data_IF_558175396265
#
_entry.id   IF_558175396265
#
_cell.length_a   1.000
_cell.length_b   1.000
_cell.length_c   1.000
_cell.angle_alpha   90.00
_cell.angle_beta   90.00
_cell.angle_gamma   90.00
#
_symmetry.space_group_name_H-M   'P 1'
#
loop_
_entity.id
_entity.type
_entity.pdbx_description
1 polymer ?
#
# COMPACT_ATOMS: atom_id res chain seq x y z
N UNK A 1 -19.20 22.56 -56.00
CA UNK A 1 -20.24 20.84 -55.41
C UNK A 1 -19.60 20.85 -54.30
N UNK A 2 -20.60 20.61 -53.32
CA UNK A 2 -20.41 20.27 -51.71
C UNK A 2 -20.08 18.98 -52.03
N UNK A 3 -19.07 18.30 -51.36
CA UNK A 3 -19.09 16.80 -50.71
C UNK A 3 -18.21 16.83 -49.33
N UNK A 4 -18.66 17.26 -48.30
CA UNK A 4 -17.86 16.92 -47.45
C UNK A 4 -18.29 15.55 -47.19
N UNK A 5 -16.87 14.40 -46.57
CA UNK A 5 -17.06 13.37 -45.60
C UNK A 5 -16.47 13.14 -44.19
N UNK A 6 -17.20 12.87 -43.59
CA UNK A 6 -17.17 12.55 -42.02
C UNK A 6 -16.04 12.02 -41.38
N UNK A 7 -14.96 12.74 -41.02
CA UNK A 7 -14.34 11.66 -39.80
C UNK A 7 -15.25 10.90 -38.63
N UNK A 8 -15.50 9.93 -39.20
CA UNK A 8 -15.59 9.47 -37.76
C UNK A 8 -14.97 9.34 -36.87
N UNK A 9 -14.87 10.37 -36.04
CA UNK A 9 -14.57 10.32 -34.39
C UNK A 9 -14.82 9.33 -33.93
N UNK A 10 -14.04 7.75 -33.39
CA UNK A 10 -14.77 6.37 -32.25
C UNK A 10 -14.31 6.54 -31.18
N UNK A 11 -14.83 7.51 -30.20
CA UNK A 11 -14.92 7.98 -28.65
C UNK A 11 -14.74 6.26 -27.83
N UNK A 12 -13.79 5.87 -27.61
CA UNK A 12 -13.57 4.82 -26.92
C UNK A 12 -14.56 5.19 -25.69
N UNK A 13 -15.40 4.40 -24.71
CA UNK A 13 -15.74 4.19 -23.77
C UNK A 13 -15.12 3.70 -22.62
N UNK A 14 -14.02 4.30 -22.04
CA UNK A 14 -13.70 3.97 -20.67
C UNK A 14 -14.30 3.39 -19.51
N UNK A 15 -14.24 2.21 -19.10
CA UNK A 15 -14.96 1.39 -18.25
C UNK A 15 -14.00 1.46 -16.99
N UNK A 16 -14.51 2.61 -16.31
CA UNK A 16 -14.27 2.71 -14.56
C UNK A 16 -15.01 1.74 -14.40
N UNK A 17 -14.03 0.68 -13.46
CA UNK A 17 -15.20 -0.17 -12.33
C UNK A 17 -14.86 0.58 -11.26
N UNK A 18 -16.25 0.90 -10.80
CA UNK A 18 -16.01 1.79 -9.57
C UNK A 18 -17.00 1.25 -8.02
N UNK A 19 -15.78 0.56 -7.34
CA UNK A 19 -16.50 -0.04 -6.15
C UNK A 19 -17.03 0.88 -5.32
N UNK A 20 -18.13 1.59 -5.22
CA UNK A 20 -17.94 2.48 -3.62
C UNK A 20 -19.10 1.82 -2.77
N UNK A 21 -17.99 1.49 -1.29
CA UNK A 21 -18.95 1.17 -0.16
C UNK A 21 -19.12 2.33 1.06
N UNK A 22 -20.37 2.51 1.29
CA UNK A 22 -20.19 3.40 2.11
C UNK A 22 -21.07 2.32 3.90
N UNK A 23 -19.90 2.76 4.75
CA UNK A 23 -20.61 2.07 5.90
C UNK A 23 -21.87 2.54 6.83
N UNK A 24 -22.95 1.66 6.30
CA UNK A 24 -24.57 2.31 6.76
C UNK A 24 -24.34 1.76 8.34
N UNK A 25 -24.14 2.37 9.18
CA UNK A 25 -24.61 2.03 10.56
C UNK A 25 -25.65 0.96 10.77
N UNK A 26 -25.49 -0.39 11.33
CA UNK A 26 -26.27 -0.94 12.14
C UNK A 26 -26.22 -1.56 13.61
N UNK A 27 -27.04 -1.55 14.56
CA UNK A 27 -26.77 -1.50 15.83
C UNK A 27 -26.88 -3.06 16.32
N UNK A 28 -25.97 -3.65 17.25
CA UNK A 28 -26.44 -4.97 18.19
C UNK A 28 -26.66 -6.47 18.29
N UNK A 29 -26.09 -6.89 18.52
CA UNK A 29 -26.48 -8.15 19.99
C UNK A 29 -25.26 -8.75 19.95
N UNK A 30 -25.01 -8.72 21.42
CA UNK A 30 -23.73 -9.30 22.24
C UNK A 30 -24.98 -10.80 22.79
N UNK A 31 -23.88 -11.97 23.00
CA UNK A 31 -24.02 -13.20 23.69
C UNK A 31 -22.71 -14.05 23.87
N UNK A 32 -22.32 -14.11 25.13
CA UNK A 32 -22.02 -14.98 25.78
C UNK A 32 -21.30 -15.04 27.28
N UNK A 33 -22.28 -15.04 28.43
CA UNK A 33 -22.15 -15.11 30.00
C UNK A 33 -21.50 -16.66 29.95
N UNK A 34 -20.71 -17.55 30.96
CA UNK A 34 -21.02 -17.82 32.06
C UNK A 34 -19.49 -18.09 32.50
N UNK A 35 -19.87 -18.95 33.97
CA UNK A 35 -19.48 -18.17 35.10
C UNK A 35 -18.16 -19.10 35.97
N UNK A 36 -17.67 -18.23 37.29
CA UNK A 36 -16.77 -19.04 38.33
C UNK A 36 -15.51 -18.91 37.69
N UNK A 37 -14.78 -18.20 38.74
CA UNK A 37 -14.70 -17.71 39.86
C UNK A 37 -13.63 -18.20 41.03
N UNK A 38 -12.20 -18.02 41.14
CA UNK A 38 -11.40 -18.21 42.57
C UNK A 38 -9.94 -17.30 42.06
N UNK A 39 -9.91 -16.32 43.04
CA UNK A 39 -8.28 -15.95 43.18
C UNK A 39 -7.86 -16.18 44.38
N UNK A 40 -6.15 -17.04 43.83
CA UNK A 40 -5.65 -16.78 45.52
C UNK A 40 -4.38 -16.29 44.70
N UNK A 41 -3.05 -15.46 45.67
CA UNK A 41 -2.06 -14.72 45.04
C UNK A 41 -0.68 -15.24 45.17
N UNK A 42 0.80 -15.19 45.53
CA UNK A 42 1.47 -13.86 45.64
C UNK A 42 2.92 -13.77 44.99
N UNK A 43 3.71 -13.95 44.77
CA UNK A 43 4.40 -12.46 43.67
C UNK A 43 5.64 -12.41 43.19
N UNK A 44 5.93 -11.38 42.00
CA UNK A 44 7.49 -11.20 41.38
C UNK A 44 7.40 -11.64 40.40
N UNK A 45 7.63 -10.33 39.41
CA UNK A 45 7.99 -10.50 38.42
C UNK A 45 7.06 -10.58 37.05
N UNK A 46 6.00 -10.30 37.44
CA UNK A 46 4.91 -10.54 36.22
C UNK A 46 4.52 -8.94 35.82
N UNK A 47 4.11 -7.99 36.81
CA UNK A 47 3.82 -6.37 36.45
C UNK A 47 4.60 -5.39 35.41
N UNK A 48 5.65 -6.23 35.20
CA UNK A 48 6.90 -5.18 34.06
C UNK A 48 6.51 -6.21 33.19
N UNK A 49 6.66 -7.59 32.93
CA UNK A 49 6.28 -8.03 31.81
C UNK A 49 5.27 -8.02 30.90
N UNK A 50 4.03 -7.72 31.73
CA UNK A 50 2.70 -7.70 30.76
C UNK A 50 2.37 -6.08 30.70
N UNK A 51 3.28 -5.14 31.42
CA UNK A 51 3.18 -3.64 30.96
C UNK A 51 3.77 -3.46 29.84
N UNK A 52 4.98 -4.20 29.41
CA UNK A 52 5.62 -3.92 28.45
C UNK A 52 5.29 -4.85 27.09
N UNK A 53 4.50 -5.68 27.04
CA UNK A 53 3.60 -6.34 26.25
C UNK A 53 2.09 -5.75 26.15
N UNK A 54 1.75 -4.72 26.62
CA UNK A 54 0.34 -4.36 26.45
C UNK A 54 0.77 -2.88 25.71
N UNK A 55 2.27 -2.48 25.65
CA UNK A 55 2.56 -0.96 25.54
C UNK A 55 3.01 -1.01 24.13
N UNK A 56 2.51 -1.97 23.56
CA UNK A 56 3.64 -2.45 21.70
C UNK A 56 2.61 -2.22 20.46
N UNK A 57 1.65 -2.71 20.84
CA UNK A 57 0.70 -2.39 19.56
C UNK A 57 -0.64 -1.22 19.31
N UNK A 58 -0.19 -0.47 18.29
CA UNK A 58 -0.40 0.44 17.80
C UNK A 58 -1.76 0.86 16.48
N UNK A 59 -2.45 1.26 16.91
CA UNK A 59 -3.78 1.20 16.07
C UNK A 59 -3.81 2.06 14.93
N UNK A 60 -4.55 1.48 14.12
CA UNK A 60 -4.38 2.45 12.92
C UNK A 60 -5.72 2.71 12.78
N UNK A 61 -6.26 3.55 12.81
CA UNK A 61 -7.71 4.40 12.58
C UNK A 61 -8.05 3.86 11.26
N UNK A 62 -9.41 3.38 10.85
CA UNK A 62 -9.75 3.01 9.80
C UNK A 62 -10.09 4.45 8.50
N UNK A 63 -10.10 4.48 7.62
CA UNK A 63 -10.54 5.56 6.63
C UNK A 63 -12.45 5.59 6.83
N UNK A 64 -12.49 6.85 6.80
CA UNK A 64 -13.93 6.99 6.77
C UNK A 64 -14.76 6.89 5.72
N UNK A 65 -14.09 6.50 4.66
CA UNK A 65 -14.51 5.62 2.99
C UNK A 65 -13.07 5.73 2.17
N UNK A 66 -13.18 4.66 1.14
CA UNK A 66 -11.90 4.62 0.61
C UNK A 66 -12.72 4.28 -0.74
N UNK A 67 -12.18 4.19 -1.79
CA UNK A 67 -11.63 3.58 -3.15
C UNK A 67 -10.41 3.17 -3.57
N UNK A 68 -10.59 2.42 -3.89
CA UNK A 68 -9.54 1.65 -5.28
C UNK A 68 -9.76 1.84 -6.92
N UNK A 69 -9.08 1.75 -7.45
CA UNK A 69 -8.94 1.86 -8.88
C UNK A 69 -7.63 1.20 -9.49
N UNK A 70 -7.86 1.01 -10.49
CA UNK A 70 -7.08 0.27 -11.65
C UNK A 70 -7.44 0.42 -13.18
N UNK A 71 -6.34 0.64 -13.73
CA UNK A 71 -6.38 0.69 -15.26
C UNK A 71 -6.20 2.39 -15.86
N UNK A 72 -6.22 2.65 -15.09
CA UNK A 72 -5.82 4.52 -14.69
C UNK A 72 -5.02 4.71 -16.12
N UNK A 73 -5.08 5.30 -16.75
CA UNK A 73 -4.19 6.23 -17.95
C UNK A 73 -3.47 6.94 -17.39
N UNK A 74 -2.40 6.72 -17.96
CA UNK A 74 -1.24 8.16 -16.74
C UNK A 74 -1.53 9.46 -17.34
N UNK A 75 -2.15 10.05 -18.09
CA UNK A 75 -2.58 10.95 -18.31
C UNK A 75 -4.30 11.82 -17.56
N UNK A 76 -4.14 10.67 -16.81
CA UNK A 76 -5.97 10.85 -16.90
C UNK A 76 -5.80 10.17 -14.46
N UNK A 77 -4.67 10.46 -14.13
CA UNK A 77 -4.39 10.50 -12.55
C UNK A 77 -5.61 11.30 -12.04
N UNK A 78 -5.73 12.78 -12.38
CA UNK A 78 -6.73 13.32 -11.72
C UNK A 78 -8.17 12.79 -11.85
N UNK A 79 -8.38 11.95 -13.12
CA UNK A 79 -9.94 12.01 -12.99
C UNK A 79 -10.02 10.57 -11.84
N UNK A 80 -9.53 10.02 -10.90
CA UNK A 80 -9.21 9.56 -10.11
C UNK A 80 -9.85 10.33 -8.50
N UNK A 81 -8.90 11.27 -8.50
CA UNK A 81 -8.80 11.86 -7.33
C UNK A 81 -10.31 12.93 -6.78
N UNK A 82 -10.56 11.80 -5.69
CA UNK A 82 -12.51 12.51 -5.67
C UNK A 82 -12.09 13.58 -4.79
N UNK A 83 -13.21 14.80 -4.32
CA UNK A 83 -13.23 15.64 -3.27
C UNK A 83 -12.93 15.37 -2.57
N UNK A 84 -12.36 15.68 -1.71
CA UNK A 84 -12.06 15.03 0.26
C UNK A 84 -11.56 13.42 0.10
N UNK A 85 -10.69 13.43 -0.62
CA UNK A 85 -10.27 12.17 -0.92
C UNK A 85 -8.37 12.23 -0.94
N UNK A 86 -7.79 11.42 -0.95
CA UNK A 86 -6.32 11.50 -0.91
C UNK A 86 -5.74 10.17 -1.39
N UNK A 87 -4.75 10.20 -2.25
CA UNK A 87 -3.95 8.92 -2.59
C UNK A 87 -3.36 8.30 -1.50
N UNK A 88 -3.40 7.16 -1.27
CA UNK A 88 -2.49 6.44 -0.01
C UNK A 88 -1.96 5.08 -0.93
N UNK A 89 -1.81 4.88 -2.23
CA UNK A 89 -1.25 4.58 -2.56
C UNK A 89 -1.27 4.67 -4.31
N UNK A 90 -0.06 4.23 -4.59
CA UNK A 90 -0.36 4.70 -6.45
C UNK A 90 0.96 3.17 -6.83
N UNK A 91 0.74 2.12 -7.67
CA UNK A 91 1.28 1.40 -7.85
C UNK A 91 0.91 1.42 -9.93
N UNK A 92 2.37 1.43 -10.42
CA UNK A 92 2.88 1.54 -12.07
C UNK A 92 2.55 -0.25 -12.33
N UNK A 93 1.92 -0.40 -13.53
CA UNK A 93 1.87 -1.41 -14.19
C UNK A 93 1.97 -1.56 -15.76
N UNK A 94 2.29 -2.67 -16.24
CA UNK A 94 2.60 -2.32 -17.88
C UNK A 94 3.65 -1.72 -17.88
N UNK A 95 3.80 -1.34 -19.45
CA UNK A 95 5.12 -0.70 -20.40
C UNK A 95 4.73 -0.18 -21.35
N UNK A 96 5.29 1.03 -21.70
CA UNK A 96 4.59 1.75 -23.16
C UNK A 96 3.50 2.44 -23.49
N UNK A 97 2.88 2.07 -23.99
CA UNK A 97 1.09 2.30 -24.33
C UNK A 97 0.28 1.34 -23.37
N UNK A 98 1.13 0.50 -22.91
CA UNK A 98 -0.12 -0.38 -21.82
C UNK A 98 0.31 0.06 -20.29
N UNK A 99 1.21 0.97 -19.93
CA UNK A 99 1.27 1.60 -18.81
C UNK A 99 0.11 2.57 -18.49
N UNK A 100 -0.25 1.62 -17.18
CA UNK A 100 -1.18 2.16 -16.20
C UNK A 100 -0.95 2.27 -14.79
N UNK A 101 -2.05 3.01 -14.15
CA UNK A 101 -2.20 3.00 -12.41
C UNK A 101 -2.81 2.46 -11.94
N UNK A 102 -2.77 1.67 -10.85
CA UNK A 102 -3.46 1.10 -9.83
C UNK A 102 -3.79 2.32 -8.45
N UNK A 103 -4.62 2.44 -8.23
CA UNK A 103 -4.49 3.14 -7.16
C UNK A 103 -5.44 3.25 -5.71
N UNK A 104 -5.07 3.78 -4.24
CA UNK A 104 -5.55 3.47 -3.33
C UNK A 104 -6.46 5.00 -2.83
N UNK A 105 -7.34 5.48 -2.66
CA UNK A 105 -7.70 6.69 -1.86
C UNK A 105 -8.50 6.53 -0.81
N UNK A 106 -8.16 7.62 0.41
CA UNK A 106 -8.81 7.31 1.70
C UNK A 106 -9.53 8.44 1.68
N UNK A 107 -10.58 8.71 2.65
CA UNK A 107 -11.22 9.91 2.77
C UNK A 107 -10.84 10.04 4.62
N UNK A 108 -9.97 10.89 4.89
CA UNK A 108 -9.87 11.43 6.47
C UNK A 108 -9.76 12.83 6.46
N UNK A 109 -10.70 13.31 7.29
CA UNK A 109 -10.43 14.55 7.68
C UNK A 109 -9.36 15.11 8.09
N UNK A 110 -9.15 16.57 6.83
CA UNK A 110 -7.90 17.39 7.21
C UNK A 110 -6.68 16.67 6.58
N UNK A 111 -6.78 15.85 6.04
CA UNK A 111 -5.93 15.15 5.19
C UNK A 111 -6.07 15.96 3.94
N UNK A 112 -4.76 16.80 3.26
CA UNK A 112 -4.95 17.32 1.42
C UNK A 112 -3.72 16.57 1.04
N UNK A 113 -4.17 15.57 -0.25
CA UNK A 113 -3.29 14.76 -0.97
C UNK A 113 -2.74 15.61 -2.53
N UNK A 114 -1.81 15.08 -3.11
CA UNK A 114 -1.05 15.70 -4.20
C UNK A 114 -0.11 14.31 -5.04
N UNK A 115 -0.01 14.52 -6.08
CA UNK A 115 0.58 13.44 -6.74
C UNK A 115 2.09 13.96 -7.13
N UNK A 116 3.13 13.72 -7.49
CA UNK A 116 4.28 13.92 -8.82
C UNK A 116 4.10 12.68 -9.78
N UNK A 117 4.52 12.95 -10.95
CA UNK A 117 4.07 12.11 -12.06
C UNK A 117 5.49 11.78 -12.92
N UNK A 118 6.00 10.77 -13.34
CA UNK A 118 7.08 10.61 -13.88
C UNK A 118 8.84 11.42 -13.77
N UNK A 119 8.99 11.69 -12.46
CA UNK A 119 10.33 12.51 -11.83
C UNK A 119 11.52 11.98 -12.19
N UNK A 120 12.23 12.06 -12.53
CA UNK A 120 13.83 11.71 -12.51
C UNK A 120 14.25 11.65 -11.20
N UNK A 121 15.35 10.49 -11.46
CA UNK A 121 16.22 10.64 -10.24
C UNK A 121 16.76 11.38 -9.14
N UNK A 122 16.83 12.42 -10.61
CA UNK A 122 18.16 13.47 -10.05
C UNK A 122 17.22 14.65 -9.25
N UNK A 123 15.99 14.92 -9.74
CA UNK A 123 14.99 15.66 -9.44
C UNK A 123 14.12 15.72 -8.10
N UNK A 124 14.31 14.17 -8.07
CA UNK A 124 12.87 13.88 -6.70
C UNK A 124 13.19 14.76 -5.62
N UNK A 125 13.92 15.24 -4.88
CA UNK A 125 14.26 15.55 -4.24
C UNK A 125 13.87 16.78 -3.82
N UNK A 126 14.13 17.87 -5.46
CA UNK A 126 13.98 18.80 -5.00
C UNK A 126 12.09 19.48 -5.55
N UNK A 127 12.16 18.18 -6.48
CA UNK A 127 10.39 18.24 -6.67
C UNK A 127 9.19 17.67 -5.70
N UNK A 128 9.71 16.89 -4.51
CA UNK A 128 9.02 16.76 -3.64
C UNK A 128 8.89 18.03 -2.77
N UNK A 129 10.34 19.07 -2.07
CA UNK A 129 10.51 20.06 -1.32
C UNK A 129 9.54 21.36 -1.62
N UNK A 130 9.47 21.35 -3.40
CA UNK A 130 8.70 22.26 -4.29
C UNK A 130 6.84 22.36 -3.84
N UNK A 131 6.76 21.15 -3.58
CA UNK A 131 5.16 20.53 -3.15
C UNK A 131 5.17 20.96 -1.33
N UNK A 132 6.20 21.42 -0.72
CA UNK A 132 5.68 21.31 0.77
C UNK A 132 4.58 20.02 1.66
N UNK A 133 4.94 18.87 0.32
CA UNK A 133 4.28 17.82 1.30
C UNK A 133 5.29 16.86 1.12
N UNK A 134 4.95 15.62 2.13
CA UNK A 134 5.15 14.55 2.18
C UNK A 134 5.19 13.45 1.37
N UNK A 135 6.20 12.57 0.75
CA UNK A 135 5.41 11.57 -0.01
C UNK A 135 5.14 10.74 1.11
N UNK A 136 3.93 10.20 0.59
CA UNK A 136 3.23 8.23 1.26
C UNK A 136 3.30 7.33 0.06
N UNK A 137 3.68 7.24 -0.92
CA UNK A 137 3.45 6.24 -1.75
C UNK A 137 4.53 6.58 -2.78
N UNK A 138 5.18 5.16 -3.68
CA UNK A 138 6.25 5.54 -4.58
C UNK A 138 6.14 4.47 -5.32
N UNK A 139 6.04 4.76 -6.47
CA UNK A 139 5.96 4.03 -7.32
C UNK A 139 6.99 4.09 -8.58
N UNK A 140 7.91 2.96 -9.62
CA UNK A 140 8.94 3.24 -10.84
C UNK A 140 8.64 3.01 -11.56
N UNK A 141 9.13 3.46 -12.89
CA UNK A 141 8.67 2.62 -13.91
C UNK A 141 9.74 3.22 -15.06
N UNK A 142 10.44 2.40 -15.98
CA UNK A 142 10.68 2.65 -17.49
C UNK A 142 9.89 3.58 -18.31
N UNK A 143 10.30 4.83 -18.58
CA UNK A 143 9.36 5.89 -19.18
C UNK A 143 10.37 5.87 -20.62
N UNK A 144 10.69 5.58 -21.69
CA UNK A 144 11.05 6.22 -23.04
C UNK A 144 12.52 5.42 -23.03
N UNK A 145 12.98 4.44 -21.88
CA UNK A 145 14.42 3.89 -21.80
C UNK A 145 14.61 5.06 -20.57
N UNK A 146 14.02 5.51 -19.43
CA UNK A 146 14.75 6.67 -18.71
C UNK A 146 13.89 5.67 -17.14
N UNK A 147 14.49 5.73 -16.17
CA UNK A 147 13.85 5.34 -14.72
C UNK A 147 13.52 6.64 -14.14
N UNK A 148 12.03 6.20 -14.29
CA UNK A 148 10.77 7.35 -13.81
C UNK A 148 10.35 6.69 -12.20
N UNK A 149 10.20 8.14 -11.07
CA UNK A 149 9.22 7.66 -10.06
C UNK A 149 7.87 8.64 -10.28
N UNK A 150 7.08 7.70 -9.71
CA UNK A 150 5.88 8.68 -9.30
C UNK A 150 5.35 8.05 -7.91
N UNK A 151 4.86 9.70 -7.52
CA UNK A 151 4.56 10.07 -5.70
C UNK A 151 3.00 9.91 -5.94
N UNK A 152 2.54 9.42 -4.66
CA UNK A 152 1.55 10.23 -3.98
C UNK A 152 2.24 10.98 -2.55
N UNK A 153 1.85 11.85 -2.41
CA UNK A 153 2.29 12.97 -0.95
C UNK A 153 0.88 13.35 -0.29
N UNK A 154 1.68 13.91 0.64
CA UNK A 154 0.51 14.34 1.96
C UNK A 154 0.69 15.86 2.33
N UNK A 155 0.22 16.74 2.32
CA UNK A 155 -0.01 18.02 2.60
C UNK A 155 0.34 17.51 4.66
N UNK A 156 1.53 18.75 5.26
CA UNK A 156 2.16 18.50 6.38
C UNK A 156 3.33 18.07 5.94
N UNK A 157 4.02 18.53 7.48
CA UNK A 157 5.63 18.47 7.98
C UNK A 157 5.86 16.91 8.31
N UNK A 158 4.78 16.35 9.11
CA UNK A 158 5.08 15.06 10.52
C UNK A 158 3.95 14.16 10.08
N UNK A 159 4.32 12.78 10.32
CA UNK A 159 5.91 12.77 10.17
C UNK A 159 7.00 12.68 9.43
N UNK A 160 8.32 13.10 9.66
CA UNK A 160 9.38 13.67 9.07
C UNK A 160 9.42 12.09 7.84
N UNK A 161 9.96 12.83 6.98
CA UNK A 161 10.04 11.82 6.07
C UNK A 161 11.25 11.91 4.53
N UNK A 162 11.61 10.92 3.93
CA UNK A 162 13.23 10.78 2.83
C UNK A 162 12.67 9.60 2.08
N UNK A 163 13.25 10.53 1.14
CA UNK A 163 13.14 9.00 -0.30
C UNK A 163 14.58 8.61 -0.15
N UNK A 164 14.38 6.86 -0.57
CA UNK A 164 15.94 6.19 -0.95
C UNK A 164 15.83 5.72 -1.81
N UNK A 165 17.02 6.19 -3.10
CA UNK A 165 16.19 4.88 -3.96
C UNK A 165 18.42 4.55 -4.47
N UNK A 166 17.88 3.02 -5.83
CA UNK A 166 19.15 2.31 -5.69
C UNK A 166 19.60 1.75 -4.78
N UNK A 167 18.55 1.37 -3.56
CA UNK A 167 19.00 0.31 -2.86
C UNK A 167 18.82 -1.55 -3.07
N UNK A 168 19.62 -1.88 -2.48
CA UNK A 168 19.49 -3.27 -2.64
C UNK A 168 19.08 -3.96 -1.49
N UNK A 169 19.14 -5.29 -1.41
CA UNK A 169 18.14 -6.03 -0.28
C UNK A 169 18.62 -5.57 1.02
N UNK A 170 19.69 -5.48 1.06
CA UNK A 170 21.01 -4.93 2.60
C UNK A 170 20.39 -3.59 2.79
N UNK A 171 20.64 -2.94 1.57
CA UNK A 171 20.05 -1.67 2.02
C UNK A 171 19.11 -1.37 2.24
N UNK A 172 17.87 -1.70 1.36
CA UNK A 172 16.30 -1.67 2.07
C UNK A 172 15.96 -2.23 3.54
N UNK A 173 16.69 -3.36 4.15
CA UNK A 173 17.08 -3.63 5.75
C UNK A 173 17.26 -2.47 6.55
N UNK A 174 18.83 -2.02 6.50
CA UNK A 174 19.11 -0.83 6.69
C UNK A 174 18.46 0.42 7.21
N UNK A 175 17.66 0.46 6.96
CA UNK A 175 16.96 1.47 6.50
C UNK A 175 15.68 1.26 7.66
N UNK A 176 15.43 0.58 8.33
CA UNK A 176 14.31 0.19 9.65
C UNK A 176 15.20 0.06 10.76
N UNK A 177 14.99 1.13 11.76
CA UNK A 177 15.47 0.76 12.84
C UNK A 177 14.31 1.02 14.39
N UNK A 178 14.76 1.10 15.65
CA UNK A 178 13.75 1.50 16.39
C UNK A 178 13.11 2.99 16.56
N UNK A 179 13.69 3.73 15.49
CA UNK A 179 13.42 4.96 15.20
C UNK A 179 12.69 5.27 13.81
N UNK A 180 12.85 4.66 13.16
CA UNK A 180 12.80 4.77 11.17
C UNK A 180 12.15 3.52 11.14
N UNK A 181 10.60 3.37 9.86
CA UNK A 181 10.15 2.62 9.21
C UNK A 181 10.25 2.67 7.96
N UNK A 182 10.11 1.57 6.78
CA UNK A 182 9.60 2.05 5.59
C UNK A 182 7.99 2.32 5.52
N UNK A 183 7.59 3.56 5.11
CA UNK A 183 6.06 3.88 4.76
C UNK A 183 5.68 3.09 3.75
N UNK A 184 6.04 3.50 2.55
CA UNK A 184 6.13 2.71 1.13
C UNK A 184 7.45 2.17 0.33
N UNK A 185 7.43 1.14 -0.47
CA UNK A 185 8.49 1.01 -1.42
C UNK A 185 7.88 0.45 -2.35
N UNK A 186 9.14 0.41 -3.53
CA UNK A 186 8.97 -0.18 -4.80
C UNK A 186 9.95 -1.10 -5.40
N UNK A 187 9.75 -2.07 -5.88
CA UNK A 187 10.56 -2.68 -6.79
C UNK A 187 10.99 -2.45 -8.19
N UNK A 188 12.41 -2.16 -8.74
CA UNK A 188 12.53 -1.88 -10.22
C UNK A 188 13.68 -2.45 -10.57
N UNK A 189 14.28 -2.28 -11.43
CA UNK A 189 14.98 -3.01 -12.21
C UNK A 189 15.89 -1.97 -13.17
N UNK A 190 17.55 -1.85 -12.84
CA UNK A 190 18.38 -1.10 -13.52
C UNK A 190 19.50 -2.31 -13.81
N UNK A 191 19.52 -2.50 -15.29
CA UNK A 191 20.71 -2.91 -15.99
C UNK A 191 20.35 -4.47 -15.63
N UNK A 192 18.85 -5.14 -15.57
CA UNK A 192 19.14 -6.30 -15.20
C UNK A 192 18.99 -6.79 -13.71
N UNK A 193 19.41 -5.25 -12.90
CA UNK A 193 20.07 -5.77 -11.31
C UNK A 193 18.38 -5.26 -10.80
N UNK A 194 17.75 -6.33 -10.00
CA UNK A 194 16.65 -5.53 -9.11
C UNK A 194 17.03 -4.70 -7.67
N UNK A 195 16.32 -3.73 -7.46
CA UNK A 195 16.84 -2.63 -6.78
C UNK A 195 15.57 -2.07 -6.44
N UNK A 196 15.56 -1.33 -4.91
CA UNK A 196 14.49 -0.58 -4.62
C UNK A 196 14.34 0.85 -4.13
N UNK A 197 13.23 1.55 -4.25
CA UNK A 197 13.44 2.57 -3.96
C UNK A 197 12.31 2.60 -2.25
N UNK A 198 12.54 3.49 -1.86
CA UNK A 198 11.61 3.00 -0.53
C UNK A 198 11.70 4.92 0.29
N UNK A 199 10.18 5.26 1.03
CA UNK A 199 9.95 6.55 1.61
C UNK A 199 10.41 6.11 3.11
N UNK A 200 10.93 6.20 3.77
CA UNK A 200 11.15 6.23 5.07
C UNK A 200 10.68 7.29 6.08
N UNK A 201 10.10 6.97 7.14
CA UNK A 201 9.35 8.17 7.75
C UNK A 201 9.86 7.83 9.45
N UNK A 202 10.16 8.74 9.69
CA UNK A 202 10.51 8.94 11.78
C UNK A 202 9.51 8.77 12.60
N UNK A 203 9.49 7.30 12.40
CA UNK A 203 8.42 7.03 13.81
C UNK A 203 8.70 5.79 14.75
N UNK A 204 8.86 5.88 15.71
CA UNK A 204 9.38 4.83 16.54
C UNK A 204 8.14 3.75 16.45
N UNK A 205 8.78 2.67 16.36
CA UNK A 205 7.82 0.99 16.15
C UNK A 205 8.94 0.17 15.44
N UNK A 206 8.52 -0.92 16.27
CA UNK A 206 9.38 -1.92 16.06
C UNK A 206 8.87 -2.65 14.24
N UNK A 207 9.73 -2.38 13.25
CA UNK A 207 9.05 -2.86 11.95
C UNK A 207 10.28 -3.72 11.60
N UNK A 208 9.74 -4.48 10.59
CA UNK A 208 10.61 -5.99 9.64
C UNK A 208 10.65 -5.52 8.30
N UNK A 209 11.82 -6.23 7.93
CA UNK A 209 11.77 -6.28 6.54
C UNK A 209 12.03 -7.83 5.80
N UNK A 210 11.50 -7.93 5.20
CA UNK A 210 11.62 -9.58 4.65
C UNK A 210 11.72 -9.62 3.21
N UNK A 211 13.19 -9.77 2.61
CA UNK A 211 13.48 -9.88 1.26
C UNK A 211 13.29 -10.88 1.01
N UNK A 212 12.98 -11.44 -0.63
CA UNK A 212 13.30 -12.13 -1.45
C UNK A 212 12.91 -13.42 -0.75
N UNK A 213 11.31 -13.65 -0.04
CA UNK A 213 10.72 -14.59 0.74
C UNK A 213 10.06 -15.37 -0.18
N UNK A 214 9.56 -16.56 -0.08
CA UNK A 214 8.05 -17.42 -0.76
C UNK A 214 7.20 -17.07 -0.26
N UNK A 215 6.24 -17.01 -0.29
CA UNK A 215 4.53 -16.76 0.15
C UNK A 215 4.57 -17.40 1.74
N UNK A 216 4.93 -19.26 1.98
CA UNK A 216 4.68 -19.71 2.86
C UNK A 216 6.21 -18.88 4.20
N UNK A 217 7.05 -18.48 3.21
CA UNK A 217 8.13 -17.61 4.27
C UNK A 217 7.85 -16.95 4.66
N UNK A 218 7.00 -15.76 4.11
CA UNK A 218 6.71 -14.76 4.32
C UNK A 218 5.49 -14.81 5.10
N UNK A 219 4.16 -15.67 5.70
CA UNK A 219 3.59 -16.32 6.71
C UNK A 219 4.07 -16.72 7.55
N UNK A 220 5.17 -17.62 7.37
CA UNK A 220 6.07 -17.62 8.65
C UNK A 220 6.46 -16.65 9.38
N UNK A 221 7.11 -15.72 8.91
CA UNK A 221 7.62 -14.93 9.34
C UNK A 221 6.86 -13.60 10.00
N UNK A 222 5.77 -13.63 9.80
CA UNK A 222 4.91 -12.73 9.76
C UNK A 222 4.05 -13.59 11.12
N UNK A 223 3.79 -14.73 11.18
CA UNK A 223 3.37 -15.09 12.77
C UNK A 223 4.71 -15.56 13.82
N UNK A 224 6.08 -15.67 13.37
CA UNK A 224 6.79 -15.96 14.06
C UNK A 224 7.12 -13.97 14.72
N UNK A 225 6.67 -13.36 14.41
CA UNK A 225 7.10 -12.06 15.10
C UNK A 225 5.67 -11.15 15.38
N UNK A 226 4.68 -11.96 15.74
CA UNK A 226 3.00 -11.59 15.76
C UNK A 226 3.16 -9.70 15.04
N UNK A 227 3.50 -10.47 13.89
CA UNK A 227 3.59 -8.83 12.91
C UNK A 227 2.41 -8.67 11.51
N UNK A 228 1.92 -7.75 11.33
CA UNK A 228 0.99 -7.41 10.37
C UNK A 228 1.95 -6.67 9.35
N UNK A 229 1.64 -7.53 8.06
CA UNK A 229 2.07 -6.74 7.07
C UNK A 229 1.14 -5.59 6.29
N UNK A 230 2.28 -5.09 5.96
CA UNK A 230 2.05 -3.09 5.82
C UNK A 230 1.99 -2.82 4.01
N UNK A 231 3.59 -3.74 3.84
CA UNK A 231 3.79 -3.42 2.50
C UNK A 231 4.18 -4.59 2.00
N UNK A 232 3.66 -5.19 0.72
CA UNK A 232 4.40 -6.24 0.08
C UNK A 232 4.29 -6.01 -1.55
N UNK A 233 5.40 -6.64 -2.19
CA UNK A 233 5.69 -6.59 -3.55
C UNK A 233 6.13 -7.40 -3.90
N UNK A 234 5.53 -8.08 -4.93
CA UNK A 234 5.95 -9.24 -5.56
C UNK A 234 6.87 -9.46 -6.95
N UNK A 235 7.54 -10.47 -7.04
CA UNK A 235 8.72 -10.06 -7.77
C UNK A 235 8.58 -11.74 -8.66
N UNK A 236 8.88 -12.00 -10.05
CA UNK A 236 9.27 -13.38 -10.33
C UNK A 236 10.43 -13.48 -10.63
N UNK A 237 11.38 -14.33 -10.26
CA UNK A 237 12.50 -14.67 -10.81
C UNK A 237 12.93 -16.36 -11.07
N UNK A 238 13.73 -16.47 -11.81
CA UNK A 238 13.81 -17.96 -12.42
C UNK A 238 12.11 -18.93 -12.23
N UNK A 239 11.59 -18.01 -12.72
CA UNK A 239 10.11 -18.87 -12.79
C UNK A 239 9.43 -18.75 -11.69
N UNK A 240 9.75 -18.82 -10.33
CA UNK A 240 9.65 -18.72 -9.18
C UNK A 240 9.01 -17.50 -8.48
N UNK A 241 8.10 -17.07 -7.84
CA UNK A 241 7.43 -16.15 -6.96
C UNK A 241 8.20 -15.20 -5.78
N UNK A 242 8.60 -14.67 -5.95
CA UNK A 242 8.84 -14.01 -4.59
C UNK A 242 8.27 -12.67 -4.12
N UNK A 243 8.49 -12.50 -3.06
CA UNK A 243 7.88 -11.34 -2.24
C UNK A 243 8.96 -10.57 -1.44
N UNK A 244 9.05 -8.94 -1.23
CA UNK A 244 9.29 -8.07 -0.42
C UNK A 244 8.39 -7.59 0.10
N UNK A 245 8.03 -7.98 1.59
CA UNK A 245 7.62 -7.03 2.51
C UNK A 245 7.98 -6.15 3.94
N UNK A 246 7.56 -5.25 4.58
CA UNK A 246 7.54 -4.69 5.39
C UNK A 246 6.01 -5.26 6.15
N UNK A 247 6.51 -5.42 7.74
CA UNK A 247 5.95 -5.49 8.59
C UNK A 247 5.96 -4.93 9.94
N UNK A 248 4.92 -4.87 10.70
CA UNK A 248 4.53 -3.97 11.88
C UNK A 248 3.98 -4.94 12.91
N UNK A 249 4.04 -4.23 14.28
CA UNK A 249 3.15 -4.22 14.92
C UNK A 249 1.76 -3.65 14.56
N UNK A 250 0.70 -3.85 14.70
CA UNK A 250 -0.22 -3.07 14.28
C UNK A 250 -1.26 -3.77 15.18
N UNK A 251 -1.97 -2.47 15.31
CA UNK A 251 -3.32 -3.25 16.70
C UNK A 251 -4.42 -2.39 15.27
N UNK A 252 -5.05 -2.85 14.56
CA UNK A 252 -5.95 -3.50 13.43
C UNK A 252 -7.14 -4.75 13.58
N UNK A 253 -8.07 -4.80 13.34
CA UNK A 253 -8.66 -5.78 13.28
C UNK A 253 -8.03 -7.06 12.62
N UNK A 254 -9.13 -7.71 12.16
CA UNK A 254 -8.37 -8.92 11.34
C UNK A 254 -7.77 -8.25 9.79
N UNK A 255 -6.16 -8.98 9.53
CA UNK A 255 -5.72 -8.77 8.46
C UNK A 255 -5.75 -10.11 7.43
N UNK A 256 -5.72 -9.77 6.20
CA UNK A 256 -5.13 -10.72 5.07
C UNK A 256 -4.74 -10.21 4.21
N UNK A 257 -3.47 -11.03 3.42
CA UNK A 257 -2.90 -10.63 2.18
C UNK A 257 -3.11 -11.58 1.03
N UNK A 258 -3.23 -11.49 -0.12
CA UNK A 258 -3.51 -11.96 -1.44
C UNK A 258 -2.60 -11.43 -2.18
N UNK A 259 -2.31 -12.55 -3.39
CA UNK A 259 -1.06 -12.12 -4.67
C UNK A 259 -2.01 -13.21 -5.55
N UNK A 260 -1.29 -12.92 -6.66
CA UNK A 260 -2.27 -13.46 -8.38
C UNK A 260 -3.58 -13.48 -8.14
N UNK A 261 -3.92 -12.61 -7.37
CA UNK A 261 -5.58 -12.19 -7.93
C UNK A 261 -5.94 -10.85 -9.01
N UNK A 262 -6.85 -11.33 -10.02
CA UNK A 262 -7.58 -10.39 -10.74
C UNK A 262 -8.40 -9.26 -10.05
N UNK A 263 -9.35 -8.10 -10.63
CA UNK A 263 -9.85 -7.49 -9.92
C UNK A 263 -11.02 -7.66 -9.38
N UNK A 264 -11.60 -8.62 -9.83
CA UNK A 264 -12.72 -8.89 -9.47
C UNK A 264 -12.56 -9.53 -8.33
N UNK A 265 -11.69 -10.59 -8.29
CA UNK A 265 -11.24 -11.27 -6.79
C UNK A 265 -11.01 -10.21 -5.60
N UNK A 266 -10.24 -9.06 -6.18
CA UNK A 266 -10.13 -8.42 -5.36
C UNK A 266 -11.14 -7.31 -4.80
N UNK A 267 -11.86 -7.11 -5.77
CA UNK A 267 -13.50 -6.72 -5.26
C UNK A 267 -14.09 -7.59 -4.03
N UNK A 268 -14.33 -8.81 -4.77
CA UNK A 268 -15.53 -9.80 -3.73
C UNK A 268 -14.39 -10.49 -2.49
N UNK A 269 -13.20 -10.64 -2.48
CA UNK A 269 -12.42 -10.77 -1.22
C UNK A 269 -12.36 -8.49 -0.22
N UNK A 270 -12.66 -8.15 -0.75
CA UNK A 270 -12.74 -6.88 0.22
C UNK A 270 -14.03 -6.46 0.83
N UNK A 271 -15.33 -6.82 -0.24
CA UNK A 271 -16.52 -7.02 0.07
C UNK A 271 -16.76 -8.26 1.50
N UNK A 272 -16.44 -9.20 0.87
CA UNK A 272 -16.68 -10.64 1.70
C UNK A 272 -15.91 -10.62 2.84
N UNK A 273 -14.69 -9.70 3.26
CA UNK A 273 -14.19 -9.55 4.70
C UNK A 273 -14.95 -8.13 5.06
N UNK A 274 -15.46 -7.36 4.54
CA UNK A 274 -15.93 -6.07 5.39
C UNK A 274 -14.45 -5.36 5.33
N UNK A 275 -13.49 -5.18 4.55
CA UNK A 275 -12.36 -4.82 4.61
C UNK A 275 -12.02 -3.91 3.66
N UNK A 276 -10.73 -2.89 4.24
CA UNK A 276 -10.56 -1.77 2.96
C UNK A 276 -9.02 -2.19 2.69
N UNK A 277 -8.40 -1.94 1.37
CA UNK A 277 -7.06 -2.00 0.67
C UNK A 277 -6.25 -0.99 1.87
N UNK A 278 -5.10 -2.06 2.74
CA UNK A 278 -4.43 -1.17 3.20
C UNK A 278 -2.99 -1.13 2.13
N UNK A 279 -3.08 -1.55 1.08
CA UNK A 279 -1.63 -1.46 0.62
C UNK A 279 -2.43 -2.74 -0.68
N UNK A 280 -1.78 -2.18 -2.22
CA UNK A 280 -2.40 -2.36 -3.37
C UNK A 280 -0.87 -2.89 -4.29
N UNK A 281 -0.53 -3.29 -4.90
CA UNK A 281 0.80 -3.59 -5.78
C UNK A 281 0.08 -3.87 -6.62
N UNK A 282 0.20 -3.45 -8.16
CA UNK A 282 -0.35 -4.31 -9.00
C UNK A 282 0.58 -4.59 -10.71
N UNK A 283 0.52 -5.74 -11.45
CA UNK A 283 1.55 -6.08 -12.29
C UNK A 283 0.74 -6.88 -13.34
N UNK A 284 1.30 -6.55 -14.30
CA UNK A 284 1.27 -7.06 -15.80
C UNK A 284 2.01 -8.34 -15.99
N UNK A 285 1.24 -9.34 -16.75
CA UNK A 285 2.03 -10.51 -17.11
C UNK A 285 1.48 -11.12 -18.39
N UNK A 286 1.47 -12.36 -18.83
CA UNK A 286 0.75 -13.10 -20.19
C UNK A 286 -0.65 -13.25 -19.94
N UNK A 287 -1.12 -13.74 -18.90
CA UNK A 287 -2.75 -14.05 -18.10
C UNK A 287 -3.21 -12.52 -18.32
N UNK A 288 -2.61 -11.48 -17.83
CA UNK A 288 -3.37 -10.34 -17.62
C UNK A 288 -2.88 -9.11 -16.76
N UNK A 289 -3.29 -8.69 -15.92
CA UNK A 289 -3.45 -7.83 -14.50
C UNK A 289 -3.82 -8.41 -13.13
N UNK A 290 -2.61 -8.79 -12.86
CA UNK A 290 -2.86 -9.46 -11.26
C UNK A 290 -2.87 -8.40 -10.32
N UNK A 291 -2.92 -8.48 -9.00
CA UNK A 291 -2.75 -7.31 -7.83
C UNK A 291 -2.16 -8.25 -6.56
N UNK A 292 -1.31 -8.07 -5.57
CA UNK A 292 -1.01 -8.36 -4.72
C UNK A 292 -1.34 -7.19 -3.78
N UNK A 293 -2.45 -7.16 -2.65
CA UNK A 293 -3.22 -6.61 -1.91
C UNK A 293 -3.07 -7.12 -0.71
N UNK A 294 -2.92 -5.78 0.62
CA UNK A 294 -2.97 -6.31 2.19
C UNK A 294 -4.41 -5.53 2.55
N UNK A 295 -5.23 -6.13 3.11
CA UNK A 295 -6.38 -5.88 3.56
C UNK A 295 -6.72 -5.96 4.97
N UNK A 296 -7.32 -4.49 5.54
CA UNK A 296 -7.46 -4.63 7.26
C UNK A 296 -8.74 -4.85 7.08
N UNK A 297 -9.79 -5.48 8.44
CA UNK A 297 -11.06 -4.90 8.83
C UNK A 297 -11.04 -4.04 10.00
N UNK A 298 -11.86 -3.58 10.49
CA UNK A 298 -12.43 -2.55 11.64
C UNK A 298 -12.32 -3.70 12.55
N UNK A 299 -12.18 -3.26 14.01
CA UNK A 299 -12.29 -3.97 14.82
C UNK A 299 -13.70 -3.70 15.24
N UNK A 300 -14.93 -4.58 14.96
CA UNK A 300 -15.97 -4.29 15.30
C UNK A 300 -16.86 -5.16 16.53
#
# INVERSE_FOLDING_TARGET
MYHTSQITDTKWLVAVLTGIMALGCTTEINLNTDPTGTIKNSPTTQVESSRKEEFMKFSSKPPESWFWSHDIDPNHIDDVLLPGMHLTRLSIYGSGKSRRFAATSFRESGIEGTYLQDIAAADLDSKIAETGARPVSITAADVDGQLRFSLALQKGSEPKTSVHINLDEIGLGQLVNDQRRIADFTIYSTGGVRKYAAIVEERPRPSWVFTRVTAKELDANLRKHDATPVRVRGFSENGARYFTAVAEQLDVGNWAWYDDIDSDTVAGKLDSNNAYPSDLDAYRDERGVHFTVVMYRDHN
#
